data_IF_782436670092
#
_entry.id   IF_782436670092
#
_cell.length_a   1.000
_cell.length_b   1.000
_cell.length_c   1.000
_cell.angle_alpha   90.00
_cell.angle_beta   90.00
_cell.angle_gamma   90.00
#
_symmetry.space_group_name_H-M   'P 1'
#
loop_
_entity.id
_entity.type
_entity.pdbx_description
1 polymer ?
#
# COMPACT_ATOMS: atom_id res chain seq x y z
N UNK A 1 43.17 -16.78 0.03
CA UNK A 1 42.43 -16.16 0.41
C UNK A 1 41.28 -15.69 0.06
N UNK A 2 39.69 -16.43 0.25
CA UNK A 2 38.83 -16.59 -0.42
C UNK A 2 38.55 -14.94 -0.72
N UNK A 3 38.27 -14.60 -1.88
CA UNK A 3 37.36 -13.50 -2.03
C UNK A 3 36.28 -13.58 -1.01
N UNK A 4 35.57 -13.62 -0.51
CA UNK A 4 34.11 -12.87 -0.11
C UNK A 4 33.27 -12.26 -0.75
N UNK A 5 32.46 -13.09 -1.59
CA UNK A 5 31.57 -12.76 -2.24
C UNK A 5 30.70 -11.62 -2.05
N UNK A 6 30.57 -10.10 -2.58
CA UNK A 6 30.07 -8.85 -2.84
C UNK A 6 28.53 -8.82 -2.02
N UNK A 7 28.18 -8.86 -1.14
CA UNK A 7 26.78 -8.63 -0.16
C UNK A 7 25.87 -8.56 -1.19
N UNK A 8 26.09 -7.87 -1.96
CA UNK A 8 25.43 -7.20 -2.88
C UNK A 8 24.46 -8.53 -3.99
N UNK A 9 25.42 -8.92 -4.40
CA UNK A 9 25.58 -10.48 -4.90
C UNK A 9 24.11 -11.64 -4.62
N UNK A 10 24.36 -11.80 -3.44
CA UNK A 10 23.59 -12.58 -2.85
C UNK A 10 21.82 -12.34 -2.36
N UNK A 11 21.63 -10.75 -2.19
CA UNK A 11 20.83 -9.61 -1.82
C UNK A 11 20.02 -9.60 -3.25
N UNK A 12 20.33 -9.69 -4.67
CA UNK A 12 19.93 -9.10 -5.73
C UNK A 12 19.56 -10.61 -6.19
N UNK A 13 19.89 -11.81 -5.89
CA UNK A 13 19.65 -12.97 -5.92
C UNK A 13 18.51 -13.38 -5.58
N UNK A 14 18.27 -13.29 -3.70
CA UNK A 14 17.10 -13.45 -3.45
C UNK A 14 16.19 -12.24 -3.88
N UNK A 15 16.31 -10.87 -3.97
CA UNK A 15 14.99 -9.94 -4.54
C UNK A 15 14.78 -10.67 -6.03
N UNK A 16 15.31 -10.93 -6.66
CA UNK A 16 15.17 -11.49 -8.08
C UNK A 16 14.27 -13.12 -8.12
N UNK A 17 14.63 -13.57 -6.90
CA UNK A 17 13.90 -15.15 -6.67
C UNK A 17 12.48 -15.18 -6.59
N UNK A 18 12.23 -13.98 -5.41
CA UNK A 18 10.56 -13.17 -4.76
C UNK A 18 10.07 -12.70 -5.99
N UNK A 19 10.57 -12.08 -6.54
CA UNK A 19 9.70 -11.37 -8.29
C UNK A 19 9.02 -12.24 -8.95
N UNK A 20 10.33 -13.72 -8.77
CA UNK A 20 9.50 -14.90 -9.88
C UNK A 20 8.87 -15.60 -9.40
N UNK A 21 8.98 -16.03 -8.06
CA UNK A 21 7.86 -16.43 -7.29
C UNK A 21 6.61 -15.72 -6.90
N UNK A 22 6.14 -14.20 -6.91
CA UNK A 22 5.71 -13.39 -7.08
C UNK A 22 4.65 -13.37 -8.69
N UNK A 23 5.36 -13.43 -9.51
CA UNK A 23 5.28 -13.38 -10.95
C UNK A 23 4.50 -15.18 -11.24
N UNK A 24 5.02 -16.13 -10.55
CA UNK A 24 4.31 -17.07 -11.16
C UNK A 24 3.01 -17.63 -10.01
N UNK A 25 3.00 -17.03 -8.80
CA UNK A 25 2.23 -17.52 -7.58
C UNK A 25 1.40 -16.45 -7.34
N UNK A 26 0.96 -15.13 -8.01
CA UNK A 26 0.14 -14.38 -7.83
C UNK A 26 -0.77 -13.52 -9.17
N UNK A 27 -0.11 -13.80 -10.24
CA UNK A 27 -0.52 -13.70 -11.73
C UNK A 27 -2.00 -13.67 -11.66
N UNK A 28 -3.02 -15.02 -11.42
CA UNK A 28 -4.13 -15.11 -11.41
C UNK A 28 -4.96 -14.12 -10.20
N UNK A 29 -4.19 -13.63 -8.85
CA UNK A 29 -5.07 -13.04 -8.14
C UNK A 29 -4.97 -11.21 -8.81
N UNK A 30 -3.48 -10.62 -9.07
CA UNK A 30 -3.52 -9.65 -9.83
C UNK A 30 -4.41 -9.33 -10.29
N UNK A 31 -4.57 -10.31 -12.01
CA UNK A 31 -5.23 -10.29 -12.90
C UNK A 31 -7.15 -10.04 -12.03
N UNK A 32 -7.13 -10.51 -10.96
CA UNK A 32 -8.63 -10.62 -10.49
C UNK A 32 -8.75 -9.08 -9.77
N UNK A 33 -8.02 -9.18 -9.26
CA UNK A 33 -7.87 -7.21 -8.48
C UNK A 33 -7.96 -6.41 -9.60
N UNK A 34 -7.56 -6.40 -10.66
CA UNK A 34 -7.22 -5.44 -11.70
C UNK A 34 -8.72 -5.54 -13.03
N UNK A 35 -9.96 -6.93 -12.64
CA UNK A 35 -10.88 -6.88 -13.54
C UNK A 35 -11.79 -6.17 -12.46
N UNK A 36 -11.43 -6.23 -11.18
CA UNK A 36 -12.36 -5.53 -10.02
C UNK A 36 -12.34 -4.45 -10.06
N UNK A 37 -10.96 -3.59 -9.94
CA UNK A 37 -10.54 -2.46 -9.97
C UNK A 37 -11.21 -1.76 -11.45
N UNK A 38 -11.06 -2.07 -12.80
CA UNK A 38 -11.38 -1.79 -13.90
C UNK A 38 -12.97 -1.59 -13.98
N UNK A 39 -13.53 -2.51 -13.20
CA UNK A 39 -15.39 -2.52 -13.29
C UNK A 39 -15.70 -1.95 -12.47
N UNK A 40 -15.14 -1.64 -11.27
CA UNK A 40 -15.70 -0.59 -10.48
C UNK A 40 -16.00 0.89 -10.79
N UNK A 41 -14.43 1.16 -11.35
CA UNK A 41 -14.08 2.35 -12.30
C UNK A 41 -15.08 3.14 -13.64
N UNK A 42 -15.20 1.69 -14.23
CA UNK A 42 -16.00 1.60 -15.44
C UNK A 42 -17.39 2.16 -15.30
N UNK A 43 -18.03 1.55 -14.05
CA UNK A 43 -19.28 1.89 -13.15
C UNK A 43 -19.26 3.01 -12.41
N UNK A 44 -18.31 4.04 -12.50
CA UNK A 44 -18.54 5.27 -11.79
C UNK A 44 -18.18 4.92 -10.43
N UNK A 45 -17.89 3.83 -9.87
CA UNK A 45 -17.31 3.99 -8.50
C UNK A 45 -15.68 4.39 -8.45
N UNK A 46 -15.46 4.27 -7.37
CA UNK A 46 -13.87 4.33 -6.91
C UNK A 46 -13.16 3.18 -6.51
N UNK A 47 -11.62 3.38 -6.84
CA UNK A 47 -10.94 2.30 -6.30
C UNK A 47 -10.49 2.57 -4.82
N UNK A 48 -10.74 2.57 -3.86
CA UNK A 48 -10.47 3.12 -2.35
C UNK A 48 -8.73 1.99 -2.22
N UNK A 49 -7.64 2.85 -1.47
CA UNK A 49 -6.55 2.81 -1.50
C UNK A 49 -6.46 2.71 0.09
N UNK A 50 -6.05 2.11 0.97
CA UNK A 50 -5.18 2.43 2.42
C UNK A 50 -4.51 1.45 2.67
N UNK A 51 -3.08 1.92 3.76
CA UNK A 51 -1.89 1.33 3.91
C UNK A 51 -1.67 2.16 5.05
N UNK A 52 -0.83 1.56 5.95
CA UNK A 52 -0.30 1.97 7.53
C UNK A 52 1.45 1.80 7.27
N UNK A 53 1.69 2.57 8.17
CA UNK A 53 3.38 2.26 7.89
C UNK A 53 4.17 2.86 6.43
N UNK A 54 5.34 1.68 6.11
CA UNK A 54 5.47 2.00 4.95
C UNK A 54 4.34 1.03 3.51
N UNK A 55 3.42 0.77 4.14
CA UNK A 55 2.41 0.17 3.21
C UNK A 55 1.73 1.30 2.99
N UNK A 56 1.90 2.72 3.26
CA UNK A 56 1.59 3.93 2.23
C UNK A 56 2.42 3.65 0.75
N UNK A 57 3.21 3.20 0.48
CA UNK A 57 4.28 3.41 -0.20
C UNK A 57 3.83 2.96 -2.06
N UNK A 58 2.88 2.38 -1.63
CA UNK A 58 2.31 1.37 -2.68
C UNK A 58 0.87 1.96 -3.39
N UNK A 59 0.34 2.78 -2.18
CA UNK A 59 -0.87 3.30 -2.71
C UNK A 59 -0.84 4.98 -2.84
N UNK A 60 0.82 5.42 -2.35
CA UNK A 60 1.16 6.84 -3.12
C UNK A 60 1.91 6.41 -4.43
N UNK A 61 2.05 5.15 -5.32
CA UNK A 61 2.56 4.75 -5.94
C UNK A 61 1.36 4.02 -7.22
N UNK A 62 0.48 3.89 -6.47
CA UNK A 62 -1.04 3.77 -7.24
C UNK A 62 -1.64 5.32 -7.66
N UNK A 63 -2.03 5.88 -6.96
CA UNK A 63 -2.18 7.56 -7.60
C UNK A 63 -2.01 8.56 -6.18
N UNK A 64 -1.48 9.78 -6.26
CA UNK A 64 -1.33 10.83 -8.07
C UNK A 64 -0.46 10.05 -8.52
N UNK A 65 -0.12 9.35 -9.96
CA UNK A 65 0.95 9.33 -10.79
C UNK A 65 1.11 9.73 -12.17
N UNK A 66 2.12 10.63 -12.74
CA UNK A 66 2.04 10.55 -14.22
C UNK A 66 1.79 9.26 -14.31
N UNK A 67 0.98 8.78 -15.33
CA UNK A 67 0.85 7.31 -16.17
C UNK A 67 -0.24 6.50 -14.58
N UNK A 68 -0.51 7.45 -14.02
CA UNK A 68 -1.58 6.41 -13.33
C UNK A 68 -3.24 6.96 -13.85
N UNK A 69 -4.25 5.86 -13.40
CA UNK A 69 -5.71 6.19 -14.01
C UNK A 69 -6.41 6.93 -13.03
N UNK A 70 -7.43 7.86 -13.17
CA UNK A 70 -8.27 8.34 -13.00
C UNK A 70 -9.26 7.71 -12.31
N UNK A 71 -9.74 7.36 -11.08
CA UNK A 71 -10.86 6.23 -10.49
C UNK A 71 -10.05 5.35 -9.55
N UNK A 72 -8.45 5.57 -8.68
CA UNK A 72 -8.00 5.15 -7.82
C UNK A 72 -8.49 6.24 -6.55
N UNK A 73 -8.45 5.87 -5.85
CA UNK A 73 -8.74 6.77 -4.46
C UNK A 73 -7.54 6.45 -2.97
N UNK A 74 -6.40 7.43 -2.88
CA UNK A 74 -5.73 7.22 -2.21
C UNK A 74 -5.99 7.45 -0.58
N UNK A 75 -6.50 6.82 0.33
CA UNK A 75 -6.53 7.47 2.04
C UNK A 75 -5.76 6.95 2.75
N UNK A 76 -4.69 7.94 3.01
CA UNK A 76 -3.31 7.92 3.80
C UNK A 76 -3.51 8.76 5.13
N UNK A 77 -3.75 8.00 6.42
CA UNK A 77 -3.49 8.90 7.53
C UNK A 77 -2.10 9.13 8.12
N UNK A 78 -1.75 10.42 8.37
CA UNK A 78 -0.42 10.87 8.17
C UNK A 78 -0.11 10.52 9.59
N UNK A 79 -0.84 10.38 10.82
CA UNK A 79 -0.44 10.13 11.83
C UNK A 79 -0.25 8.38 12.22
N UNK A 80 -0.30 7.78 10.97
CA UNK A 80 0.22 6.16 11.14
C UNK A 80 1.58 6.11 9.78
N UNK A 81 1.57 6.87 8.93
CA UNK A 81 2.65 7.00 8.16
C UNK A 81 3.56 8.12 8.29
N UNK A 82 3.41 9.01 8.80
CA UNK A 82 5.17 9.73 8.95
C UNK A 82 6.01 9.31 9.55
N UNK A 83 6.74 8.43 9.23
CA UNK A 83 7.84 8.24 10.05
C UNK A 83 9.63 8.21 10.21
N UNK A 84 9.03 10.27 9.69
CA UNK A 84 10.31 10.96 9.99
C UNK A 84 10.59 11.60 11.59
N UNK A 85 9.64 10.88 12.23
CA UNK A 85 10.07 11.21 13.98
C UNK A 85 10.15 10.23 14.50
N UNK A 86 11.66 9.51 14.77
CA UNK A 86 11.60 8.63 15.83
C UNK A 86 11.08 8.38 17.43
N UNK A 87 11.15 9.92 17.63
CA UNK A 87 10.76 10.45 18.84
C UNK A 87 10.42 11.37 19.05
N UNK A 88 9.73 12.25 20.16
CA UNK A 88 8.72 13.07 20.57
C UNK A 88 7.45 13.07 19.90
N UNK A 89 6.99 14.24 19.40
CA UNK A 89 5.29 14.13 18.91
C UNK A 89 5.55 13.44 17.14
N UNK A 90 4.49 12.74 17.68
CA UNK A 90 3.88 11.72 15.86
C UNK A 90 5.43 10.97 16.38
N UNK A 91 6.39 10.75 17.53
CA UNK A 91 6.91 9.35 17.28
C UNK A 91 6.91 8.01 17.08
N UNK A 92 7.73 6.87 17.24
CA UNK A 92 7.21 5.70 16.29
C UNK A 92 6.17 4.63 17.25
N UNK A 93 6.10 5.28 19.08
CA UNK A 93 5.99 4.66 19.60
C UNK A 93 4.10 4.78 19.64
N UNK A 94 3.66 5.95 19.13
CA UNK A 94 2.50 6.51 19.16
C UNK A 94 1.64 6.08 17.94
N UNK A 95 2.11 6.26 17.05
CA UNK A 95 1.86 5.35 15.53
C UNK A 95 1.66 4.00 15.62
N UNK A 96 2.66 3.65 16.63
CA UNK A 96 2.59 2.14 16.71
C UNK A 96 1.33 1.48 17.50
N UNK A 97 0.94 2.42 18.55
CA UNK A 97 -0.12 2.29 19.23
C UNK A 97 -1.18 2.44 18.52
N UNK A 98 -1.50 4.13 17.76
CA UNK A 98 -2.76 4.14 17.23
C UNK A 98 -3.37 3.31 15.84
N UNK A 99 -2.50 2.56 15.83
CA UNK A 99 -2.49 1.92 14.56
C UNK A 99 -3.34 0.60 15.13
N UNK A 100 -3.41 0.18 16.54
CA UNK A 100 -3.65 -1.10 16.78
C UNK A 100 -5.06 -0.51 18.12
N UNK A 101 -5.61 0.68 18.07
CA UNK A 101 -6.60 1.41 18.63
C UNK A 101 -7.93 0.84 17.75
N UNK A 102 -8.57 -0.36 18.41
CA UNK A 102 -10.18 -0.57 18.11
C UNK A 102 -10.91 0.44 17.84
N UNK A 103 -11.63 0.90 16.65
CA UNK A 103 -12.36 1.58 16.12
C UNK A 103 -12.10 3.26 15.47
N UNK A 104 -10.83 2.93 15.14
CA UNK A 104 -10.18 4.19 15.03
C UNK A 104 -9.86 4.23 13.59
N UNK A 105 -10.45 3.19 12.51
CA UNK A 105 -10.55 2.80 11.25
C UNK A 105 -11.73 3.66 10.74
N UNK A 106 -12.70 3.14 11.93
CA UNK A 106 -14.44 4.02 11.40
C UNK A 106 -14.10 5.00 11.47
N UNK A 107 -13.20 5.97 12.57
CA UNK A 107 -12.99 7.53 12.86
C UNK A 107 -12.51 8.02 11.19
N UNK A 108 -11.73 7.10 10.87
CA UNK A 108 -10.96 7.93 9.51
C UNK A 108 -12.10 7.70 8.10
N UNK A 109 -12.51 6.67 8.07
CA UNK A 109 -13.50 6.14 7.39
C UNK A 109 -14.78 7.00 7.23
N UNK A 110 -15.13 7.20 8.23
CA UNK A 110 -16.39 8.71 8.78
C UNK A 110 -15.81 10.10 8.23
N UNK A 111 -14.55 10.37 7.56
CA UNK A 111 -14.57 11.29 6.73
C UNK A 111 -14.37 11.23 5.38
N UNK A 112 -15.12 9.80 4.48
CA UNK A 112 -15.15 9.91 3.25
C UNK A 112 -16.80 9.16 3.76
N UNK A 113 -17.47 9.58 2.17
CA UNK A 113 -18.60 8.81 1.57
C UNK A 113 -18.17 7.35 0.44
N UNK A 114 -18.94 6.38 0.81
CA UNK A 114 -18.48 4.94 0.06
C UNK A 114 -19.59 4.93 -0.61
N UNK A 115 -19.78 4.52 -2.10
CA UNK A 115 -20.83 4.62 -2.99
C UNK A 115 -20.94 2.92 -3.24
N UNK A 116 -22.15 2.15 -3.67
CA UNK A 116 -22.25 0.70 -4.21
C UNK A 116 -21.65 0.50 -4.79
N UNK A 117 -20.49 1.16 -5.96
CA UNK A 117 -19.98 0.35 -6.41
C UNK A 117 -18.41 0.54 -6.29
N UNK A 118 -18.33 1.40 -5.36
CA UNK A 118 -16.75 1.66 -4.95
C UNK A 118 -16.02 0.23 -4.69
N UNK A 119 -14.69 -0.26 -4.64
CA UNK A 119 -13.79 -1.10 -4.23
C UNK A 119 -12.98 -0.25 -2.90
N UNK A 120 -12.82 -1.79 -2.04
CA UNK A 120 -11.79 -1.34 -1.26
C UNK A 120 -10.41 -2.80 -1.27
#
# INVERSE_FOLDING_TARGET
>A
MATSATPTLPWMSAATALLEELATSQAAAIETASQWSAEAIAADGLVHLFGTGHSRIPVEEMFPRYGSYPGFNPIVELSMTFHTQVVGANGQRQAMFIERVPGLAEVILGNFTFGERDLV
#
